data_IF_430805155666
#
_entry.id   IF_430805155666
#
_cell.length_a   1.000
_cell.length_b   1.000
_cell.length_c   1.000
_cell.angle_alpha   90.00
_cell.angle_beta   90.00
_cell.angle_gamma   90.00
#
_symmetry.space_group_name_H-M   'P 1'
#
loop_
_entity.id
_entity.type
_entity.pdbx_description
1 polymer ?
#
# COMPACT_ATOMS: atom_id res chain seq x y z
N UNK A 1 37.21 -4.00 21.12
CA UNK A 1 36.24 -3.97 21.01
C UNK A 1 35.49 -2.48 20.72
N UNK A 2 34.62 -2.52 19.41
CA UNK A 2 34.04 -1.05 18.93
C UNK A 2 33.13 -0.94 19.73
N UNK A 3 32.58 0.61 19.79
CA UNK A 3 31.47 0.85 20.34
C UNK A 3 30.24 0.05 19.69
N UNK A 4 29.38 -0.47 20.59
CA UNK A 4 28.11 -0.22 19.74
C UNK A 4 27.44 0.72 19.18
N UNK A 5 26.81 0.35 17.89
CA UNK A 5 25.84 1.94 16.79
C UNK A 5 24.66 1.73 17.88
N UNK A 6 24.23 3.44 17.93
CA UNK A 6 22.68 3.26 18.14
C UNK A 6 21.83 3.29 17.34
N UNK A 7 22.06 2.48 15.99
CA UNK A 7 21.07 2.43 15.17
C UNK A 7 21.63 1.63 14.17
N UNK A 8 20.70 1.28 12.94
CA UNK A 8 20.97 1.02 11.36
C UNK A 8 20.04 2.29 10.42
N UNK A 9 20.63 2.00 9.67
CA UNK A 9 19.55 2.88 8.03
C UNK A 9 19.51 1.68 7.64
N UNK A 10 18.62 1.41 6.99
CA UNK A 10 18.63 0.08 5.65
C UNK A 10 17.38 0.91 4.45
N UNK A 11 18.46 0.92 3.25
CA UNK A 11 18.19 1.46 2.14
C UNK A 11 17.67 0.26 0.68
N UNK A 12 16.70 0.77 0.20
CA UNK A 12 16.33 -0.25 -0.99
C UNK A 12 16.90 0.61 -2.39
N UNK A 13 17.78 0.98 -2.77
CA UNK A 13 17.99 1.90 -4.14
C UNK A 13 17.84 0.97 -5.54
N UNK A 14 17.72 1.44 -6.69
CA UNK A 14 17.18 0.93 -7.63
C UNK A 14 18.49 0.87 -8.67
N UNK A 15 19.64 1.53 -8.00
CA UNK A 15 20.70 0.90 -8.86
C UNK A 15 22.23 1.31 -7.54
N UNK A 16 23.67 1.05 -7.80
CA UNK A 16 24.78 0.87 -7.54
C UNK A 16 25.67 1.94 -7.97
N UNK A 17 26.44 2.70 -6.96
CA UNK A 17 27.53 2.97 -7.66
C UNK A 17 28.82 2.05 -7.07
N UNK A 18 29.58 1.65 -7.53
CA UNK A 18 30.78 0.85 -7.09
C UNK A 18 30.37 -0.21 -6.01
N UNK A 19 30.31 0.11 -4.25
CA UNK A 19 30.01 -0.90 -3.66
C UNK A 19 28.53 -0.40 -2.65
N UNK A 20 28.50 0.86 -2.84
CA UNK A 20 27.62 1.89 -2.75
C UNK A 20 26.23 1.80 -3.13
N UNK A 21 25.03 1.89 -2.28
CA UNK A 21 23.75 2.46 -2.87
C UNK A 21 23.29 3.68 -3.55
N UNK A 22 23.28 3.89 -4.82
CA UNK A 22 22.30 4.88 -5.15
C UNK A 22 21.13 5.34 -5.51
N UNK A 23 20.47 6.28 -5.82
CA UNK A 23 19.27 6.42 -6.60
C UNK A 23 18.09 6.01 -5.04
N UNK A 24 18.38 5.88 -3.80
CA UNK A 24 17.55 5.01 -2.92
C UNK A 24 16.97 5.92 -2.50
N UNK A 25 15.42 5.45 -1.97
CA UNK A 25 14.74 5.15 -0.89
C UNK A 25 15.22 4.90 0.08
N UNK A 26 15.03 5.93 0.71
CA UNK A 26 15.10 5.19 2.60
C UNK A 26 14.03 5.11 2.83
N UNK A 27 14.41 3.30 3.07
CA UNK A 27 12.96 2.55 3.61
C UNK A 27 12.82 2.55 4.69
N UNK A 28 13.73 2.61 5.83
CA UNK A 28 13.94 2.59 7.31
C UNK A 28 15.03 3.27 7.35
N UNK A 29 14.89 4.28 9.05
CA UNK A 29 15.89 5.01 10.00
C UNK A 29 15.72 4.61 11.06
N UNK A 30 16.22 4.73 12.05
CA UNK A 30 16.56 4.55 13.28
C UNK A 30 16.06 3.36 14.00
N UNK A 31 16.40 2.61 13.30
CA UNK A 31 16.54 1.00 13.83
C UNK A 31 17.23 0.77 14.69
N UNK A 32 17.17 0.44 16.17
CA UNK A 32 18.06 0.57 17.26
C UNK A 32 17.44 -0.55 18.03
N UNK A 33 18.46 -1.98 18.24
CA UNK A 33 17.69 -2.54 19.14
C UNK A 33 18.77 -4.49 18.46
N UNK A 34 18.10 -5.22 19.29
CA UNK A 34 18.61 -6.93 19.37
C UNK A 34 18.38 -7.49 17.78
N UNK A 35 17.09 -7.19 17.36
CA UNK A 35 16.51 -7.28 16.06
C UNK A 35 17.28 -7.72 14.68
N UNK A 36 17.67 -9.09 14.83
CA UNK A 36 18.51 -9.19 13.64
C UNK A 36 17.81 -9.33 12.28
N UNK A 37 16.90 -9.20 12.38
CA UNK A 37 15.53 -9.08 11.23
C UNK A 37 14.61 -7.75 10.76
N UNK A 38 14.60 -7.56 9.76
CA UNK A 38 14.35 -6.58 9.00
C UNK A 38 13.21 -6.75 7.88
N UNK A 39 12.07 -6.59 8.24
CA UNK A 39 11.18 -6.31 7.53
C UNK A 39 10.47 -5.28 6.25
N UNK A 40 10.37 -5.56 5.32
CA UNK A 40 10.73 -4.43 4.03
C UNK A 40 9.38 -4.52 3.56
N UNK A 41 8.01 -3.57 4.01
CA UNK A 41 6.41 -3.80 3.50
C UNK A 41 6.52 -3.00 2.34
N UNK A 42 5.66 -3.25 0.96
CA UNK A 42 5.16 -2.83 -0.02
C UNK A 42 6.58 -2.03 -1.04
N UNK A 43 7.75 -3.14 -0.66
CA UNK A 43 8.80 -2.69 -2.19
C UNK A 43 8.13 -3.77 -3.67
N UNK A 44 7.98 -2.74 -4.51
CA UNK A 44 7.78 -2.51 -6.18
C UNK A 44 8.31 -3.33 -6.61
N UNK A 45 7.83 -4.53 -7.31
CA UNK A 45 8.14 -4.98 -8.08
C UNK A 45 9.48 -4.98 -8.95
N UNK A 46 10.48 -5.65 -8.81
CA UNK A 46 12.04 -5.37 -9.51
C UNK A 46 13.15 -5.62 -8.80
N UNK A 47 14.07 -5.25 -9.55
CA UNK A 47 15.36 -5.47 -8.98
C UNK A 47 15.73 -4.06 -7.90
N UNK A 48 16.33 -4.45 -6.90
CA UNK A 48 16.91 -3.65 -5.80
C UNK A 48 17.89 -3.92 -5.35
N UNK A 49 19.01 -3.29 -5.15
CA UNK A 49 20.17 -3.00 -4.13
C UNK A 49 19.79 -2.70 -3.13
N UNK A 50 19.92 -3.80 -2.08
CA UNK A 50 20.05 -3.30 -0.55
C UNK A 50 21.36 -3.03 0.03
N UNK A 51 21.10 -1.55 0.57
CA UNK A 51 22.39 -0.91 1.88
C UNK A 51 21.89 -1.21 3.11
N UNK A 52 23.12 -1.35 3.90
CA UNK A 52 22.47 -0.87 5.24
C UNK A 52 24.12 -0.38 5.52
N UNK A 53 24.09 1.07 6.83
CA UNK A 53 25.15 1.23 7.47
C UNK A 53 24.61 1.66 9.24
N UNK A 54 25.49 1.48 9.99
CA UNK A 54 25.29 1.54 11.23
C UNK A 54 25.88 2.91 11.38
N UNK A 55 24.99 3.62 12.32
CA UNK A 55 25.06 5.08 12.73
C UNK A 55 25.53 5.14 14.30
N UNK A 56 26.23 6.48 15.10
CA UNK A 56 26.04 6.81 16.15
C UNK A 56 25.61 8.24 16.31
N UNK A 57 25.09 8.62 17.30
CA UNK A 57 25.00 10.45 17.39
C UNK A 57 26.40 10.76 18.28
N UNK A 58 27.07 11.40 17.60
CA UNK A 58 27.77 12.24 18.59
C UNK A 58 26.92 12.77 19.78
N UNK A 59 28.20 12.71 21.36
CA UNK A 59 27.67 13.31 22.39
C UNK A 59 26.81 14.58 22.69
N UNK A 60 25.73 14.35 22.95
CA UNK A 60 25.06 15.66 23.06
C UNK A 60 24.39 16.59 21.89
N UNK A 61 24.50 16.06 20.83
CA UNK A 61 24.04 16.09 19.90
C UNK A 61 23.17 15.09 18.83
N UNK A 62 22.43 16.04 17.92
CA UNK A 62 21.35 15.37 16.97
C UNK A 62 22.60 14.66 15.71
N UNK A 63 23.85 15.06 15.83
CA UNK A 63 24.31 14.75 14.12
C UNK A 63 24.91 13.10 14.70
N UNK A 64 24.27 12.86 13.42
CA UNK A 64 24.88 11.35 12.95
C UNK A 64 26.08 10.84 12.54
N UNK A 65 26.79 10.00 13.19
CA UNK A 65 28.49 9.65 12.39
C UNK A 65 27.68 8.31 11.73
N UNK A 66 28.16 8.19 10.49
CA UNK A 66 27.47 7.00 9.50
C UNK A 66 29.17 6.08 9.55
N UNK A 67 28.62 4.67 9.55
CA UNK A 67 29.74 3.85 9.03
C UNK A 67 30.32 3.47 7.39
N UNK A 68 30.65 3.25 7.18
CA UNK A 68 31.16 2.54 5.66
C UNK A 68 29.81 1.87 5.37
N UNK A 69 29.09 1.49 4.51
CA UNK A 69 28.52 0.58 3.61
C UNK A 69 28.33 -0.58 4.21
N UNK A 70 27.71 -1.37 4.11
CA UNK A 70 27.62 -3.08 4.71
C UNK A 70 28.09 -3.77 2.91
N UNK A 71 27.94 -5.03 2.45
CA UNK A 71 28.09 -5.50 1.59
C UNK A 71 26.57 -4.85 0.51
N UNK A 72 26.19 -4.32 -0.52
CA UNK A 72 25.46 -3.86 -0.99
C UNK A 72 24.88 -5.09 -1.60
N UNK A 73 23.57 -5.85 -1.31
CA UNK A 73 23.25 -7.01 -1.76
C UNK A 73 22.12 -6.69 -3.14
N UNK A 74 22.10 -6.89 -4.35
CA UNK A 74 20.77 -7.48 -4.86
C UNK A 74 20.10 -8.16 -4.62
N UNK A 75 18.92 -7.57 -4.99
CA UNK A 75 17.84 -8.36 -4.65
C UNK A 75 16.54 -8.46 -5.41
N UNK A 76 16.14 -9.42 -5.64
CA UNK A 76 14.66 -9.40 -7.25
C UNK A 76 13.47 -9.71 -6.48
N UNK A 77 12.51 -8.56 -6.45
CA UNK A 77 11.40 -8.57 -5.78
C UNK A 77 10.62 -9.23 -7.10
N UNK A 78 9.87 -9.96 -7.14
CA UNK A 78 9.40 -10.73 -8.65
C UNK A 78 7.68 -10.54 -9.07
N UNK A 79 7.16 -9.79 -7.25
CA UNK A 79 5.14 -9.76 -7.58
C UNK A 79 5.69 -8.65 -6.62
N UNK A 80 4.52 -8.24 -6.51
CA UNK A 80 3.56 -7.29 -5.17
C UNK A 80 3.64 -8.44 -4.61
N UNK A 81 3.49 -8.25 -3.12
CA UNK A 81 3.39 -8.66 -2.03
C UNK A 81 1.80 -8.98 -1.49
N UNK A 82 0.95 -7.91 -2.22
CA UNK A 82 -0.52 -7.95 -2.69
C UNK A 82 -1.09 -9.10 -3.67
N UNK A 83 -0.73 -10.13 -3.39
CA UNK A 83 -1.56 -11.14 -4.48
C UNK A 83 -3.28 -11.10 -4.50
N UNK A 84 -3.96 -11.01 -5.47
CA UNK A 84 -5.33 -11.47 -5.32
C UNK A 84 -5.64 -9.98 -5.38
N UNK A 85 -6.98 -9.66 -5.32
CA UNK A 85 -7.92 -8.69 -4.72
C UNK A 85 -9.18 -8.26 -4.40
N UNK A 86 -9.45 -7.76 -3.64
CA UNK A 86 -11.15 -8.03 -3.12
C UNK A 86 -11.76 -8.23 -3.75
N UNK A 87 -13.09 -9.15 -3.54
CA UNK A 87 -14.21 -9.79 -4.07
C UNK A 87 -15.21 -9.48 -3.01
N UNK A 88 -16.34 -8.38 -4.03
CA UNK A 88 -17.17 -8.07 -3.45
C UNK A 88 -18.50 -9.30 -2.64
N UNK A 89 -18.71 -9.52 -1.71
CA UNK A 89 -19.55 -10.76 -1.31
C UNK A 89 -21.12 -10.28 -1.53
N UNK A 90 -21.09 -8.63 -0.84
CA UNK A 90 -22.51 -8.31 -1.21
C UNK A 90 -22.84 -6.86 -1.15
N UNK A 91 -23.35 -6.22 -1.83
CA UNK A 91 -23.54 -4.47 -1.69
C UNK A 91 -25.57 -4.73 -1.54
N UNK A 92 -25.18 -3.72 -0.61
CA UNK A 92 -26.88 -3.95 -0.12
C UNK A 92 -27.23 -1.59 0.11
N UNK A 93 -28.30 -1.43 -0.62
CA UNK A 93 -28.72 0.23 -0.73
C UNK A 93 -30.00 -0.42 0.55
N UNK A 94 -29.79 0.63 1.57
CA UNK A 94 -30.60 1.06 2.41
C UNK A 94 -31.41 2.35 2.68
N UNK A 95 -32.47 2.31 2.84
CA UNK A 95 -33.36 3.44 3.04
C UNK A 95 -33.26 4.01 4.63
N UNK A 96 -33.39 5.03 4.77
CA UNK A 96 -33.66 5.87 6.47
C UNK A 96 -33.68 7.27 6.41
N UNK A 97 -35.49 7.23 6.18
CA UNK A 97 -36.16 8.59 5.78
C UNK A 97 -35.64 9.08 4.16
N UNK A 98 -34.59 10.11 4.21
CA UNK A 98 -34.59 10.72 2.76
C UNK A 98 -33.13 10.25 2.61
N UNK A 99 -32.36 9.92 3.70
CA UNK A 99 -30.68 9.25 3.66
C UNK A 99 -30.84 8.17 3.00
N UNK A 100 -29.80 7.79 2.18
CA UNK A 100 -29.82 6.57 1.55
C UNK A 100 -28.48 6.14 2.04
N UNK A 101 -28.11 4.37 2.36
CA UNK A 101 -26.62 4.27 2.46
C UNK A 101 -26.04 2.98 1.47
N UNK A 102 -25.01 3.06 1.46
CA UNK A 102 -24.85 1.30 0.38
C UNK A 102 -23.75 0.76 1.47
N UNK A 103 -23.90 -0.44 1.87
CA UNK A 103 -23.42 -1.07 2.59
C UNK A 103 -22.31 -2.37 1.65
N UNK A 104 -21.37 -2.38 1.68
CA UNK A 104 -20.50 -3.18 0.72
C UNK A 104 -19.69 -4.70 1.61
N UNK A 105 -20.26 -5.77 1.91
CA UNK A 105 -19.70 -6.68 2.23
C UNK A 105 -18.38 -6.94 1.18
N UNK A 106 -17.06 -7.63 1.62
CA UNK A 106 -16.28 -7.87 0.99
C UNK A 106 -14.96 -8.97 1.72
N UNK A 107 -14.61 -9.80 0.99
CA UNK A 107 -13.32 -10.40 1.09
C UNK A 107 -12.44 -9.68 1.03
N UNK A 108 -10.81 -9.80 1.95
CA UNK A 108 -10.00 -9.14 1.84
C UNK A 108 -8.60 -10.16 1.30
N UNK A 109 -7.72 -9.92 0.19
CA UNK A 109 -6.05 -10.69 0.37
C UNK A 109 -5.79 -10.95 1.80
N UNK A 110 -4.96 -11.95 2.23
CA UNK A 110 -4.85 -12.41 3.14
C UNK A 110 -3.21 -11.30 3.69
N UNK A 111 -2.54 -11.14 2.57
CA UNK A 111 -1.40 -10.50 2.76
C UNK A 111 -1.43 -8.56 2.82
N UNK A 112 -2.88 -8.19 3.22
CA UNK A 112 -3.05 -6.94 2.86
C UNK A 112 -2.85 -5.99 4.08
N UNK A 113 -3.04 -5.05 4.08
CA UNK A 113 -2.58 -4.02 5.12
C UNK A 113 -3.95 -3.35 5.50
N UNK A 114 -4.92 -3.03 4.84
CA UNK A 114 -6.17 -2.38 4.03
C UNK A 114 -6.74 -2.79 2.75
N UNK A 115 -8.15 -1.69 2.63
CA UNK A 115 -8.74 -1.70 1.42
C UNK A 115 -8.76 -0.26 1.08
N UNK A 116 -8.82 0.22 0.13
CA UNK A 116 -9.76 1.38 -0.23
C UNK A 116 -11.02 0.84 -1.07
N UNK A 117 -12.20 1.81 -0.97
CA UNK A 117 -13.44 1.70 -1.72
C UNK A 117 -14.18 2.60 -2.28
N UNK A 118 -14.33 2.56 -3.27
CA UNK A 118 -15.40 3.66 -4.04
C UNK A 118 -16.10 3.81 -4.88
N UNK A 119 -16.92 4.27 -4.68
CA UNK A 119 -18.61 4.80 -5.50
C UNK A 119 -17.71 5.68 -6.45
N UNK A 120 -17.75 5.63 -7.47
CA UNK A 120 -17.58 6.30 -8.82
C UNK A 120 -18.83 6.22 -9.88
N UNK A 121 -18.66 7.45 -10.89
CA UNK A 121 -19.97 8.22 -11.39
C UNK A 121 -19.22 7.50 -12.74
N UNK A 122 -18.21 7.51 -13.52
CA UNK A 122 -17.42 7.11 -14.92
C UNK A 122 -16.99 5.69 -14.67
N UNK A 123 -17.11 4.49 -15.68
CA UNK A 123 -16.16 3.93 -16.02
C UNK A 123 -15.56 3.29 -17.19
N UNK A 124 -14.45 2.79 -17.43
CA UNK A 124 -13.71 2.05 -18.54
C UNK A 124 -14.62 0.97 -18.73
N UNK A 125 -14.36 0.50 -20.24
CA UNK A 125 -14.84 -0.71 -20.97
C UNK A 125 -13.84 -1.11 -21.60
N UNK A 126 -13.65 -2.66 -22.08
CA UNK A 126 -12.90 -2.76 -22.75
C UNK A 126 -14.13 -3.21 -24.11
N UNK A 127 -13.62 -3.82 -25.20
CA UNK A 127 -14.41 -4.35 -26.74
C UNK A 127 -15.42 -5.12 -26.48
N UNK A 128 -15.13 -6.12 -25.33
CA UNK A 128 -16.22 -7.10 -24.90
C UNK A 128 -17.35 -6.35 -23.95
N UNK A 129 -17.32 -5.08 -23.67
CA UNK A 129 -18.04 -4.47 -22.34
C UNK A 129 -17.60 -5.10 -21.07
N UNK A 130 -16.72 -5.85 -21.00
CA UNK A 130 -16.51 -5.51 -19.64
C UNK A 130 -16.12 -4.45 -18.76
N UNK A 131 -16.15 -4.26 -17.67
CA UNK A 131 -15.61 -3.24 -16.94
C UNK A 131 -14.02 -3.19 -16.69
N UNK A 132 -13.00 -2.48 -16.86
CA UNK A 132 -11.75 -2.54 -16.72
C UNK A 132 -11.37 -1.60 -15.98
N UNK A 133 -11.73 -0.40 -15.50
CA UNK A 133 -11.58 0.42 -14.64
C UNK A 133 -12.52 1.69 -14.25
N UNK A 134 -12.60 2.29 -12.94
CA UNK A 134 -13.32 3.58 -12.48
C UNK A 134 -12.50 4.88 -12.35
N UNK A 135 -13.59 6.05 -12.85
CA UNK A 135 -13.12 7.44 -12.45
C UNK A 135 -13.93 7.84 -11.77
N UNK A 136 -13.97 9.31 -12.02
CA UNK A 136 -14.55 10.67 -11.30
C UNK A 136 -15.39 9.52 -9.81
N UNK A 137 -14.32 9.92 -8.68
CA UNK A 137 -15.08 9.02 -7.43
C UNK A 137 -16.30 10.30 -6.71
N UNK A 138 -17.36 9.75 -6.47
CA UNK A 138 -18.36 10.26 -5.86
C UNK A 138 -18.08 10.02 -4.43
N UNK A 139 -18.14 9.20 -3.95
CA UNK A 139 -17.78 8.39 -2.39
C UNK A 139 -16.72 7.80 -2.26
N UNK A 140 -15.74 7.57 -1.52
CA UNK A 140 -14.32 7.33 -1.04
C UNK A 140 -14.43 7.07 0.01
N UNK A 141 -13.75 5.73 0.10
CA UNK A 141 -13.78 4.78 2.12
C UNK A 141 -12.16 4.28 1.61
N UNK A 142 -10.87 4.88 2.39
CA UNK A 142 -9.69 4.82 1.90
C UNK A 142 -9.34 4.13 3.92
N UNK A 143 -8.77 3.13 3.49
CA UNK A 143 -7.43 2.53 4.54
C UNK A 143 -8.70 1.90 5.32
N UNK A 144 -9.36 0.62 4.78
CA UNK A 144 -9.88 -0.38 5.76
C UNK A 144 -9.69 -0.97 6.03
N UNK A 145 -9.96 -1.31 7.19
CA UNK A 145 -9.06 -2.51 7.65
C UNK A 145 -10.20 -3.62 8.24
N UNK A 146 -11.27 -3.28 7.83
CA UNK A 146 -12.77 -4.44 8.51
C UNK A 146 -13.13 -5.07 6.85
N UNK A 147 -14.01 -6.07 6.99
CA UNK A 147 -14.65 -6.52 5.54
C UNK A 147 -15.83 -5.64 5.73
N UNK A 148 -16.35 -4.65 5.77
CA UNK A 148 -17.63 -4.18 5.66
C UNK A 148 -17.74 -2.54 5.75
N UNK A 149 -17.95 -1.92 4.62
CA UNK A 149 -17.81 -0.49 4.18
C UNK A 149 -19.11 0.23 4.28
N UNK A 150 -19.41 1.15 5.35
CA UNK A 150 -20.56 1.81 4.39
C UNK A 150 -20.58 3.32 4.01
N UNK A 151 -21.06 3.25 2.72
CA UNK A 151 -21.07 4.86 1.95
C UNK A 151 -22.11 5.62 2.55
N UNK A 152 -22.30 6.31 3.76
CA UNK A 152 -23.58 7.31 4.06
C UNK A 152 -24.26 8.18 3.31
N UNK A 153 -25.34 8.47 2.93
CA UNK A 153 -25.90 9.84 2.56
C UNK A 153 -25.27 9.58 1.20
N UNK A 154 -25.98 8.96 0.41
CA UNK A 154 -25.09 8.41 -1.12
C UNK A 154 -27.01 9.23 -1.78
N UNK A 155 -26.63 9.98 -2.62
CA UNK A 155 -27.59 10.61 -3.23
C UNK A 155 -27.85 9.65 -4.02
N UNK A 156 -29.17 9.57 -4.50
CA UNK A 156 -29.60 9.38 -5.66
C UNK A 156 -28.95 8.89 -7.47
N UNK A 157 -28.71 7.90 -7.62
CA UNK A 157 -27.94 7.86 -8.82
C UNK A 157 -27.28 6.38 -9.50
N UNK A 158 -26.85 6.42 -10.62
CA UNK A 158 -26.01 5.32 -10.92
C UNK A 158 -24.37 5.32 -10.40
N UNK A 159 -23.97 4.38 -10.25
CA UNK A 159 -22.40 4.41 -9.89
C UNK A 159 -21.78 2.64 -9.59
N UNK A 160 -20.64 3.20 -10.04
CA UNK A 160 -19.83 1.89 -10.15
C UNK A 160 -18.53 1.76 -8.75
N UNK A 161 -19.34 0.17 -8.06
CA UNK A 161 -18.62 0.50 -7.00
C UNK A 161 -17.38 -0.58 -7.26
N UNK A 162 -16.16 -0.07 -6.77
CA UNK A 162 -15.10 -0.95 -6.87
C UNK A 162 -14.01 -0.81 -5.56
N UNK A 163 -13.16 -1.40 -5.44
CA UNK A 163 -12.53 -1.81 -4.65
C UNK A 163 -10.96 -2.32 -4.56
N UNK A 164 -9.83 -1.67 -4.24
CA UNK A 164 -8.48 -2.58 -4.34
C UNK A 164 -8.25 -2.74 -2.54
N UNK A 165 -7.17 -3.67 -3.07
CA UNK A 165 -6.27 -3.75 -1.45
C UNK A 165 -4.90 -3.09 -1.58
N UNK A 166 -4.50 -3.01 0.08
CA UNK A 166 -3.06 -2.54 -0.66
C UNK A 166 -2.02 -3.37 0.01
N UNK A 167 -0.83 -2.63 0.67
CA UNK A 167 0.07 -3.25 1.35
C UNK A 167 0.93 -1.75 1.77
N UNK A 168 1.14 -1.07 2.77
CA UNK A 168 1.97 -0.67 3.23
C UNK A 168 3.43 -0.43 3.22
N UNK A 169 4.17 0.65 2.46
CA UNK A 169 5.73 0.55 2.66
C UNK A 169 5.91 1.88 2.42
N UNK A 170 6.89 1.94 1.86
CA UNK A 170 7.79 3.39 1.36
C UNK A 170 6.00 3.89 0.61
N UNK A 171 5.62 3.25 -0.61
CA UNK A 171 4.19 3.58 -0.98
C UNK A 171 3.74 3.03 -0.95
N UNK A 172 1.97 3.01 -0.75
CA UNK A 172 1.16 1.68 -1.25
C UNK A 172 1.13 1.53 -1.98
N UNK A 173 1.70 0.11 -2.32
CA UNK A 173 1.17 -1.39 -3.24
C UNK A 173 -0.34 -1.31 -3.33
N UNK A 174 -0.87 -0.94 -4.65
CA UNK A 174 -2.39 -1.32 -4.44
C UNK A 174 -2.27 -2.63 -5.80
N UNK A 175 -3.60 -3.84 -5.21
CA UNK A 175 -3.59 -4.46 -6.53
C UNK A 175 -4.67 -3.81 -7.33
N UNK A 176 -4.97 -4.73 -8.63
CA UNK A 176 -5.99 -4.26 -9.38
C UNK A 176 -7.10 -3.98 -8.44
N UNK A 177 -8.24 -3.03 -9.55
CA UNK A 177 -9.72 -3.29 -9.15
C UNK A 177 -10.14 -4.82 -8.59
N UNK A 178 -10.90 -4.67 -7.88
CA UNK A 178 -12.42 -5.59 -7.80
C UNK A 178 -12.80 -6.03 -8.68
N UNK A 179 -13.82 -7.11 -9.18
CA UNK A 179 -14.64 -6.83 -10.29
C UNK A 179 -16.15 -5.92 -9.55
N UNK A 180 -15.89 -4.85 -10.58
CA UNK A 180 -17.08 -3.93 -11.02
C UNK A 180 -18.14 -4.18 -10.98
N UNK A 181 -18.87 -3.11 -9.99
CA UNK A 181 -20.28 -3.97 -10.13
C UNK A 181 -21.38 -2.05 -10.09
N UNK A 182 -22.20 -2.60 -10.61
CA UNK A 182 -23.63 -1.25 -10.88
C UNK A 182 -23.99 -1.32 -9.90
N UNK A 183 -24.15 -0.41 -9.48
CA UNK A 183 -25.12 0.51 -8.26
C UNK A 183 -26.28 1.21 -8.60
N UNK A 184 -27.26 1.00 -8.44
CA UNK A 184 -28.68 1.94 -8.65
C UNK A 184 -29.09 2.39 -7.02
N UNK A 185 -28.96 3.85 -6.62
CA UNK A 185 -29.31 4.25 -5.67
C UNK A 185 -30.53 5.01 -6.23
N UNK A 186 -31.87 4.26 -5.58
CA UNK A 186 -32.58 5.24 -5.96
C UNK A 186 -33.57 5.73 -4.85
#
# INVERSE_FOLDING_TARGET
KGEEPDGYDVVAARSKNGKEPSDYIKVKSGYSGSSKELILRGVPAGTWYIGVHAYKYLNGSNTKVLSKWAEVRKVTVKTSLVTGKPAVKSAKVSRQGTKRNVTVTFTVPKSSDGTDWVLAKKVSKSDNGSYTGVSSYAYTKKNQTKTTVVFKNVKPGVYYLAGRAYVKGYAKSYTKWSKIKKIVVK
#
